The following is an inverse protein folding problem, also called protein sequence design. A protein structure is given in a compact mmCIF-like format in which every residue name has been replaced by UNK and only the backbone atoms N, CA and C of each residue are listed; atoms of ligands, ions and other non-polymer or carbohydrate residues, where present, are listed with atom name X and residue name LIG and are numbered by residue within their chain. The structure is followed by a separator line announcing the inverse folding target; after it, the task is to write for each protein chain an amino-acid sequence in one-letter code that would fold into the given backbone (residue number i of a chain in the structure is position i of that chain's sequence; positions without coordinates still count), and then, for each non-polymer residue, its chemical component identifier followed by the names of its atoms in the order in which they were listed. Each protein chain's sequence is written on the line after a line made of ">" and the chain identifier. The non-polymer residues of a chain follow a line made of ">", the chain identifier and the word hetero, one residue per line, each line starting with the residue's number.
data_IF_467729139038
#
_entry.id   IF_467729139038
#
_cell.length_a   1.000
_cell.length_b   1.000
_cell.length_c   1.000
_cell.angle_alpha   90.00
_cell.angle_beta   90.00
_cell.angle_gamma   90.00
#
_symmetry.space_group_name_H-M   'P 1'
#
loop_
_entity.id
_entity.type
_entity.pdbx_description
1 polymer ?
#
# COMPACT_ATOMS: atom_id res chain seq x y z
N UNK A 1 16.46 1.08 -9.92
CA UNK A 1 15.32 1.95 -10.04
C UNK A 1 14.20 1.17 -10.18
N UNK A 2 13.95 0.43 -11.18
CA UNK A 2 12.42 -0.51 -11.16
C UNK A 2 12.87 -1.60 -9.72
N UNK A 3 13.93 -1.85 -9.49
CA UNK A 3 14.12 -2.93 -8.09
C UNK A 3 13.94 -2.06 -6.88
N UNK A 4 13.62 -0.72 -6.85
CA UNK A 4 13.71 -0.12 -5.83
C UNK A 4 12.10 0.07 -5.74
N UNK A 5 11.31 -0.30 -6.53
CA UNK A 5 9.97 -0.25 -7.18
C UNK A 5 9.40 -1.41 -5.95
N UNK A 6 9.78 -2.56 -6.59
CA UNK A 6 10.03 -4.12 -5.73
C UNK A 6 10.24 -3.64 -4.58
N UNK A 7 11.42 -3.35 -3.92
CA UNK A 7 11.85 -3.16 -2.30
C UNK A 7 10.61 -2.11 -1.91
N UNK A 8 9.49 -1.43 -2.19
CA UNK A 8 9.04 -0.58 -1.64
C UNK A 8 7.75 -1.12 -1.41
N UNK A 9 7.07 -2.25 -2.43
CA UNK A 9 5.76 -2.93 -2.75
C UNK A 9 5.49 -4.21 -2.32
N UNK A 10 6.90 -4.68 -1.79
CA UNK A 10 6.36 -6.45 -1.91
C UNK A 10 7.54 -6.72 -0.68
N UNK A 11 8.06 -5.99 0.28
CA UNK A 11 8.62 -5.99 1.62
C UNK A 11 7.58 -7.19 2.39
N UNK A 12 6.54 -7.16 2.17
CA UNK A 12 5.58 -7.76 3.24
C UNK A 12 5.49 -9.07 2.93
N UNK A 13 5.45 -9.89 1.56
CA UNK A 13 4.96 -10.93 0.83
C UNK A 13 6.28 -11.40 0.23
N UNK A 14 7.75 -11.68 0.48
CA UNK A 14 8.88 -12.15 -0.37
C UNK A 14 8.55 -14.03 -0.03
N UNK A 15 8.97 -14.78 -1.11
CA UNK A 15 9.01 -16.17 -1.79
C UNK A 15 9.71 -16.60 -0.33
N UNK A 16 10.77 -15.92 0.11
CA UNK A 16 11.65 -16.61 1.21
C UNK A 16 10.66 -17.03 2.57
N UNK A 17 9.57 -15.86 2.71
CA UNK A 17 8.59 -16.14 4.27
C UNK A 17 8.03 -16.86 4.03
N UNK A 18 7.62 -17.39 5.51
CA UNK A 18 6.58 -19.10 5.00
C UNK A 18 5.02 -18.22 4.84
N UNK A 19 4.44 -19.60 4.28
CA UNK A 19 3.26 -19.18 3.88
C UNK A 19 2.22 -18.87 4.83
N UNK A 20 0.96 -18.63 5.12
CA UNK A 20 -0.27 -18.59 6.43
C UNK A 20 -1.24 -17.24 6.02
N UNK A 21 -2.50 -16.69 6.78
CA UNK A 21 -2.85 -15.94 6.85
C UNK A 21 -2.11 -14.54 6.68
N UNK A 22 -2.41 -13.78 6.29
CA UNK A 22 -2.35 -12.48 5.88
C UNK A 22 -3.44 -11.52 5.69
N UNK A 23 -3.20 -10.20 6.26
CA UNK A 23 -4.53 -8.73 6.25
C UNK A 23 -4.43 -8.60 5.21
N UNK A 24 -4.10 -8.48 4.40
CA UNK A 24 -4.20 -8.20 2.85
C UNK A 24 -2.34 -8.66 1.90
N UNK A 25 -2.92 -9.00 0.68
CA UNK A 25 -2.05 -9.08 -0.86
C UNK A 25 -1.72 -7.83 -0.91
N UNK A 26 -0.79 -7.84 -1.90
CA UNK A 26 -0.44 -6.75 -2.97
C UNK A 26 -1.02 -6.97 -4.00
N UNK A 27 -1.03 -6.08 -5.03
CA UNK A 27 -2.09 -6.01 -6.32
C UNK A 27 -1.42 -6.96 -7.47
N UNK A 28 -2.01 -8.12 -8.33
CA UNK A 28 -1.80 -8.37 -9.29
C UNK A 28 -1.06 -9.99 -8.86
N UNK A 29 -0.71 -10.23 -7.62
CA UNK A 29 -0.55 -11.28 -7.38
C UNK A 29 -1.68 -12.17 -6.87
N UNK A 30 -2.96 -12.48 -6.97
CA UNK A 30 -4.03 -13.30 -6.40
C UNK A 30 -5.15 -14.58 -7.33
N UNK A 31 -5.06 -15.37 -6.83
CA UNK A 31 -6.54 -16.25 -6.78
C UNK A 31 -7.34 -16.11 -6.20
N UNK A 32 -8.68 -15.64 -6.93
CA UNK A 32 -9.88 -16.14 -6.17
C UNK A 32 -10.82 -16.52 -6.31
N UNK A 33 -11.52 -17.57 -5.55
CA UNK A 33 -13.06 -18.36 -5.78
C UNK A 33 -14.04 -17.10 -6.38
N UNK A 34 -14.43 -17.72 -7.56
CA UNK A 34 -15.29 -17.12 -8.27
C UNK A 34 -16.43 -16.49 -7.06
N UNK A 35 -16.97 -17.27 -6.30
CA UNK A 35 -18.18 -17.25 -5.43
C UNK A 35 -17.91 -16.02 -4.26
N UNK A 36 -16.46 -16.22 -3.97
CA UNK A 36 -16.38 -15.29 -2.85
C UNK A 36 -15.60 -14.08 -3.36
N UNK A 37 -15.29 -13.47 -4.67
CA UNK A 37 -15.75 -12.60 -5.47
C UNK A 37 -16.88 -11.91 -5.89
N UNK A 38 -18.06 -12.73 -6.37
CA UNK A 38 -19.20 -12.43 -6.32
C UNK A 38 -20.74 -11.95 -5.34
N UNK A 39 -20.00 -12.25 -4.17
CA UNK A 39 -20.22 -11.90 -3.04
C UNK A 39 -19.89 -10.64 -2.46
N UNK A 40 -19.26 -9.79 -3.15
CA UNK A 40 -18.62 -8.10 -2.68
C UNK A 40 -19.21 -7.88 -3.60
N UNK A 41 -19.17 -6.05 -3.62
CA UNK A 41 -19.46 -5.20 -4.48
C UNK A 41 -18.52 -5.38 -5.31
N UNK A 42 -17.24 -5.92 -5.46
CA UNK A 42 -16.34 -6.19 -6.75
C UNK A 42 -15.76 -4.92 -6.29
N UNK A 43 -14.62 -4.16 -7.33
CA UNK A 43 -13.09 -3.24 -7.42
C UNK A 43 -13.93 -2.05 -7.18
N UNK A 44 -13.84 -0.74 -6.59
CA UNK A 44 -14.42 0.19 -6.35
C UNK A 44 -13.64 1.23 -7.67
N UNK A 45 -14.48 1.70 -7.90
CA UNK A 45 -14.50 2.98 -9.12
C UNK A 45 -14.07 4.05 -8.22
N UNK A 46 -14.46 4.41 -7.44
CA UNK A 46 -14.45 5.63 -6.67
C UNK A 46 -13.16 6.22 -6.34
N UNK A 47 -12.97 7.14 -6.69
CA UNK A 47 -11.60 8.34 -6.44
C UNK A 47 -11.67 8.85 -5.11
N UNK A 48 -10.58 8.76 -4.74
CA UNK A 48 -9.35 8.61 -4.76
C UNK A 48 -8.63 6.86 -4.35
N UNK A 49 -9.78 6.08 -4.15
CA UNK A 49 -9.46 4.88 -3.61
C UNK A 49 -8.98 3.80 -4.94
N UNK A 50 -9.40 4.15 -5.84
CA UNK A 50 -9.72 3.58 -7.60
C UNK A 50 -8.12 3.78 -8.15
N UNK A 51 -7.26 4.69 -7.66
CA UNK A 51 -5.63 4.70 -8.13
C UNK A 51 -4.79 3.85 -7.82
N UNK A 52 -5.21 3.20 -6.69
CA UNK A 52 -3.71 2.45 -5.92
C UNK A 52 -4.41 1.77 -4.84
N UNK A 53 -5.70 1.47 -4.53
CA UNK A 53 -6.09 0.84 -3.61
C UNK A 53 -7.69 0.05 -3.37
N UNK A 54 -8.34 -0.24 -4.70
CA UNK A 54 -9.63 -1.08 -5.14
C UNK A 54 -9.20 -2.20 -4.82
N UNK A 55 -8.00 -2.85 -5.06
CA UNK A 55 -8.02 -4.39 -4.40
C UNK A 55 -7.76 -4.74 -2.88
N UNK A 56 -7.29 -3.50 -2.19
CA UNK A 56 -7.36 -3.72 -0.93
C UNK A 56 -8.69 -3.22 -0.29
N UNK A 57 -9.42 -2.21 -0.53
CA UNK A 57 -11.05 -2.27 -0.72
C UNK A 57 -11.35 -3.14 -0.44
N UNK A 58 -11.34 -4.13 -1.62
CA UNK A 58 -12.09 -5.24 -2.47
C UNK A 58 -11.15 -6.54 -1.13
N UNK A 59 -10.28 -6.81 -0.82
CA UNK A 59 -9.67 -7.46 0.19
C UNK A 59 -10.48 -7.19 1.74
N UNK A 60 -10.47 -6.14 2.24
CA UNK A 60 -11.60 -5.24 3.33
C UNK A 60 -12.90 -6.31 3.26
N UNK A 61 -13.26 -6.08 1.75
CA UNK A 61 -15.02 -6.47 2.11
C UNK A 61 -14.73 -8.26 2.11
N UNK A 62 -13.89 -8.68 1.56
CA UNK A 62 -14.06 -10.55 1.52
C UNK A 62 -13.36 -10.93 3.15
N UNK A 63 -12.67 -9.79 4.15
CA UNK A 63 -12.14 -10.06 5.16
C UNK A 63 -13.27 -10.22 6.23
N UNK A 64 -14.33 -9.18 5.95
CA UNK A 64 -15.55 -8.20 6.60
C UNK A 64 -16.38 -9.91 6.65
N UNK A 65 -16.69 -10.14 5.65
CA UNK A 65 -17.80 -11.49 4.91
C UNK A 65 -16.47 -12.53 5.54
N UNK A 66 -16.04 -12.53 6.50
CA UNK A 66 -15.62 -13.71 7.18
C UNK A 66 -14.58 -14.51 6.21
N UNK A 67 -14.20 -14.16 5.21
CA UNK A 67 -12.97 -14.66 4.05
C UNK A 67 -11.70 -14.20 4.41
N UNK A 68 -10.74 -15.33 4.08
CA UNK A 68 -9.33 -15.41 4.42
C UNK A 68 -8.48 -15.02 3.11
N UNK A 69 -7.15 -14.54 3.31
CA UNK A 69 -6.41 -14.53 2.39
C UNK A 69 -5.48 -15.18 2.99
N UNK A 70 -4.19 -15.88 2.57
CA UNK A 70 -3.70 -16.96 2.37
C UNK A 70 -2.35 -16.45 1.47
N UNK A 71 -1.60 -16.19 1.95
CA UNK A 71 0.01 -16.03 1.04
C UNK A 71 0.54 -17.44 0.86
N UNK A 72 0.76 -17.53 0.07
CA UNK A 72 1.74 -18.92 -0.41
C UNK A 72 3.01 -18.69 -1.06
N UNK A 73 4.31 -18.97 -0.83
CA UNK A 73 5.51 -18.56 -1.02
C UNK A 73 5.62 -19.42 -2.77
N UNK A 74 5.05 -20.63 -2.81
CA UNK A 74 4.71 -21.86 -4.23
C UNK A 74 3.95 -20.98 -4.78
N UNK A 75 3.25 -19.82 -5.14
CA UNK A 75 2.36 -19.33 -5.94
C UNK A 75 3.22 -18.15 -6.52
N UNK A 76 4.03 -18.45 -7.51
CA UNK A 76 5.35 -17.70 -7.52
C UNK A 76 4.62 -16.58 -9.11
N UNK A 77 4.77 -15.55 -9.18
CA UNK A 77 4.19 -14.40 -10.19
C UNK A 77 5.20 -13.66 -10.54
N UNK A 78 5.48 -13.29 -11.86
CA UNK A 78 6.40 -12.77 -12.54
C UNK A 78 6.02 -10.90 -11.94
N UNK A 79 6.73 -10.02 -11.98
CA UNK A 79 6.28 -8.80 -11.68
C UNK A 79 7.53 -7.81 -12.75
N UNK A 80 7.24 -6.88 -13.62
CA UNK A 80 7.51 -6.44 -14.21
C UNK A 80 7.59 -4.77 -13.63
N UNK A 81 8.35 -4.17 -12.57
CA UNK A 81 8.19 -2.71 -12.09
C UNK A 81 8.52 -1.43 -13.15
N UNK A 82 7.86 -0.66 -12.94
CA UNK A 82 7.96 0.80 -13.59
C UNK A 82 10.05 0.94 -13.67
N UNK A 83 10.67 0.94 -14.75
CA UNK A 83 11.53 2.07 -14.85
C UNK A 83 11.63 3.74 -14.48
N UNK A 84 12.60 3.88 -13.98
CA UNK A 84 12.83 5.25 -13.51
C UNK A 84 12.25 6.27 -12.49
N UNK A 85 13.08 7.09 -11.82
CA UNK A 85 12.80 7.87 -10.58
C UNK A 85 11.81 8.34 -10.08
N UNK A 86 11.60 9.25 -11.33
CA UNK A 86 10.34 10.07 -11.42
C UNK A 86 8.74 8.70 -11.22
N UNK A 87 9.10 8.09 -11.51
CA UNK A 87 7.80 6.96 -12.27
C UNK A 87 7.84 5.84 -9.98
N UNK A 88 8.85 5.91 -10.02
CA UNK A 88 8.64 5.67 -7.80
C UNK A 88 8.34 6.52 -7.66
N UNK A 89 8.55 7.64 -7.47
CA UNK A 89 8.36 8.74 -7.08
C UNK A 89 7.18 9.00 -6.36
N UNK A 90 5.96 9.23 -8.15
CA UNK A 90 4.59 9.54 -8.53
C UNK A 90 3.81 8.06 -7.78
N UNK A 91 4.42 7.08 -7.92
CA UNK A 91 3.41 5.77 -7.55
C UNK A 91 3.48 6.05 -6.03
N UNK A 92 4.47 6.38 -5.58
CA UNK A 92 4.56 6.27 -4.14
C UNK A 92 3.43 7.26 -3.30
N UNK A 93 4.00 8.91 -4.01
CA UNK A 93 2.90 9.58 -3.89
C UNK A 93 1.22 9.27 -3.98
N UNK A 94 0.89 8.64 -4.76
CA UNK A 94 0.06 8.50 -5.06
C UNK A 94 -0.68 7.58 -4.08
N UNK A 95 -0.11 6.10 -3.56
CA UNK A 95 -0.47 5.29 -2.70
C UNK A 95 -0.48 6.06 -1.41
N UNK A 96 0.39 6.81 -0.72
CA UNK A 96 0.27 8.32 0.49
C UNK A 96 -1.46 8.70 0.36
N UNK A 97 -1.05 9.41 -0.90
CA UNK A 97 -2.45 10.24 -0.84
C UNK A 97 -3.80 9.38 -0.64
N UNK A 98 -4.05 8.37 -1.43
CA UNK A 98 -5.70 7.72 -1.06
C UNK A 98 -5.79 6.89 0.01
N UNK A 99 -4.18 6.96 1.37
CA UNK A 99 -4.12 5.65 1.74
C UNK A 99 -5.15 6.41 3.09
N UNK A 100 -5.60 7.25 3.49
CA UNK A 100 -6.63 7.29 4.73
C UNK A 100 -8.02 6.91 4.35
N UNK A 101 -8.09 7.49 2.91
CA UNK A 101 -9.13 7.17 2.21
C UNK A 101 -9.18 5.42 2.17
N UNK A 102 -8.62 5.02 2.16
CA UNK A 102 -8.29 3.58 1.64
C UNK A 102 -8.30 2.59 2.80
N UNK A 103 -7.55 2.84 3.87
CA UNK A 103 -7.00 2.36 5.08
C UNK A 103 -7.68 2.86 6.42
N UNK A 104 -8.00 3.87 6.48
CA UNK A 104 -9.13 4.07 7.68
C UNK A 104 -10.49 3.08 7.86
N UNK A 105 -10.66 3.16 6.61
CA UNK A 105 -12.19 2.04 6.40
C UNK A 105 -12.39 0.97 6.61
N UNK A 106 -11.29 0.41 6.15
CA UNK A 106 -10.92 -0.89 5.79
C UNK A 106 -10.63 -2.11 6.57
N UNK A 107 -10.01 -1.45 7.61
CA UNK A 107 -8.82 -2.29 8.33
C UNK A 107 -7.60 -3.31 7.74
N UNK A 108 -7.94 -2.84 6.72
CA UNK A 108 -6.82 -4.00 6.15
C UNK A 108 -5.29 -3.65 5.90
N UNK A 109 -4.64 -2.73 6.73
CA UNK A 109 -3.66 -2.32 6.90
C UNK A 109 -3.37 -2.69 7.95
N UNK A 110 -1.92 -3.07 8.25
CA UNK A 110 -1.49 -3.11 9.51
C UNK A 110 -1.15 -1.70 10.16
N UNK A 111 -1.80 -2.24 11.29
CA UNK A 111 -2.01 -0.73 12.31
C UNK A 111 -3.24 0.44 11.90
N UNK A 112 -4.03 -0.62 11.05
CA UNK A 112 -5.39 0.26 10.42
C UNK A 112 -5.86 1.67 11.34
N UNK A 113 -5.53 1.01 12.82
CA UNK A 113 -6.21 2.00 13.62
C UNK A 113 -5.43 3.42 13.35
N UNK A 114 -4.67 3.77 13.20
CA UNK A 114 -3.35 4.66 13.00
C UNK A 114 -4.09 5.76 12.16
N UNK A 115 -4.28 5.34 10.87
CA UNK A 115 -5.05 5.91 9.91
C UNK A 115 -6.61 6.76 10.38
N UNK A 116 -7.42 6.56 11.97
CA UNK A 116 -8.00 7.20 12.03
C UNK A 116 -7.41 8.31 12.64
N UNK A 117 -6.37 8.57 12.72
CA UNK A 117 -5.92 10.26 13.20
C UNK A 117 -5.04 10.38 12.49
N UNK A 118 -5.69 11.93 11.17
CA UNK A 118 -4.88 12.03 10.18
C UNK A 118 -4.08 13.50 10.97
N UNK A 119 -4.52 14.15 11.58
CA UNK A 119 -3.59 15.28 12.08
C UNK A 119 -2.43 14.74 12.81
N UNK A 120 -2.48 13.61 13.48
CA UNK A 120 -1.33 13.27 13.80
C UNK A 120 -0.67 12.48 12.90
N UNK A 121 -0.99 11.22 12.07
CA UNK A 121 -0.32 11.30 10.90
C UNK A 121 0.50 12.15 9.92
N UNK A 122 -0.23 13.37 9.66
CA UNK A 122 0.62 14.99 8.99
C UNK A 122 1.46 15.28 10.14
N UNK A 123 1.54 15.07 10.96
CA UNK A 123 2.38 15.44 11.93
C UNK A 123 4.16 14.76 12.14
N UNK A 124 3.15 12.99 12.13
CA UNK A 124 4.44 12.77 12.04
C UNK A 124 4.91 12.23 10.73
N UNK A 125 4.36 12.66 9.59
CA UNK A 125 4.96 11.78 8.00
C UNK A 125 6.41 11.86 7.90
N UNK A 126 7.26 12.79 8.50
CA UNK A 126 8.71 12.53 8.10
C UNK A 126 9.19 11.98 9.31
N UNK A 127 8.85 11.97 10.41
CA UNK A 127 9.36 10.72 11.44
C UNK A 127 8.86 8.87 10.60
N UNK A 128 7.70 9.01 10.47
CA UNK A 128 7.55 7.87 9.87
C UNK A 128 7.75 7.45 8.58
N UNK A 129 8.52 8.20 7.80
CA UNK A 129 9.25 7.65 6.21
C UNK A 129 10.38 7.34 6.92
N UNK A 130 11.30 7.71 8.05
CA UNK A 130 12.45 7.12 8.22
C UNK A 130 12.09 5.64 9.29
N UNK A 131 11.20 5.68 9.98
CA UNK A 131 10.99 4.45 10.70
C UNK A 131 10.33 3.47 9.61
N UNK A 132 9.07 3.52 8.56
CA UNK A 132 9.23 2.99 7.11
C UNK A 132 10.60 2.42 6.31
N UNK A 133 11.21 3.13 6.12
CA UNK A 133 12.21 3.05 5.76
C UNK A 133 13.42 2.09 6.54
N UNK A 134 13.82 2.27 7.58
CA UNK A 134 14.41 1.26 8.79
C UNK A 134 13.54 -0.30 8.58
N UNK A 135 12.20 -0.21 8.37
CA UNK A 135 11.34 -1.45 8.75
C UNK A 135 11.23 -1.98 7.28
N UNK A 136 11.52 -1.20 6.18
CA UNK A 136 11.41 -2.13 4.79
C UNK A 136 12.57 -2.57 4.97
N UNK A 137 14.07 -2.05 5.11
CA UNK A 137 15.11 -2.96 5.60
C UNK A 137 15.05 -3.99 5.92
N UNK A 138 14.31 -4.09 7.36
CA UNK A 138 14.32 -5.14 7.82
C UNK A 138 14.12 -6.38 7.71
N UNK A 139 12.76 -5.57 7.19
CA UNK A 139 12.35 -6.94 6.58
C UNK A 139 12.64 -7.49 5.47
N UNK A 140 13.45 -6.80 4.18
CA UNK A 140 14.66 -7.62 3.29
C UNK A 140 15.77 -8.31 4.29
N UNK A 141 16.30 -7.85 5.01
CA UNK A 141 17.43 -8.27 5.84
C UNK A 141 17.10 -9.48 5.94
N UNK A 142 15.44 -9.88 6.99
CA UNK A 142 15.04 -10.84 7.29
C UNK A 142 14.53 -12.28 6.24
N UNK A 143 14.67 -11.72 5.07
CA UNK A 143 14.50 -12.56 3.81
C UNK A 143 15.81 -13.08 3.71
N UNK A 144 16.77 -12.49 3.55
CA UNK A 144 18.41 -12.76 3.43
C UNK A 144 18.63 -12.15 2.32
N UNK A 145 18.03 -11.07 2.00
CA UNK A 145 18.03 -10.02 0.88
C UNK A 145 18.57 -9.00 1.07
N UNK A 146 20.11 -8.58 0.89
CA UNK A 146 20.82 -7.67 1.11
C UNK A 146 20.96 -6.11 0.44
N UNK A 147 20.44 -6.27 -0.91
CA UNK A 147 20.30 -5.41 -1.72
C UNK A 147 19.48 -3.89 -1.54
N UNK A 148 18.80 -4.59 -0.69
CA UNK A 148 17.79 -2.87 -0.43
C UNK A 148 18.48 -2.13 0.18
N UNK A 149 19.77 -2.36 1.12
CA UNK A 149 20.34 -1.84 1.98
C UNK A 149 21.51 -0.76 1.19
N UNK A 150 21.46 -1.02 -0.15
CA UNK A 150 22.28 -0.62 -1.08
C UNK A 150 21.27 0.54 -1.53
N UNK A 151 20.34 0.53 -1.52
CA UNK A 151 19.22 1.22 -2.31
C UNK A 151 18.50 2.24 -0.98
N UNK A 152 18.78 2.11 -0.25
CA UNK A 152 18.34 3.21 0.93
C UNK A 152 18.11 4.71 0.57
N UNK A 153 18.97 5.01 0.07
CA UNK A 153 18.94 6.54 -0.28
C UNK A 153 17.55 6.75 -1.04
N UNK A 154 17.31 5.46 -2.23
CA UNK A 154 16.04 5.89 -2.92
C UNK A 154 14.53 4.78 -2.15
N UNK A 155 14.95 4.30 -1.27
CA UNK A 155 13.82 3.67 -0.65
C UNK A 155 13.32 4.85 0.11
N UNK A 156 14.23 5.54 0.79
CA UNK A 156 13.42 6.54 1.90
C UNK A 156 13.26 8.17 0.95
N UNK A 157 13.78 7.99 -0.60
CA UNK A 157 13.12 8.67 -1.27
C UNK A 157 11.65 8.33 -1.56
N UNK A 158 11.84 7.21 -1.82
CA UNK A 158 9.77 6.95 -1.97
C UNK A 158 9.26 7.14 -0.91
N UNK A 159 9.61 6.42 0.15
CA UNK A 159 8.83 6.76 1.56
C UNK A 159 8.84 8.58 2.07
N UNK A 160 9.33 9.18 1.53
CA UNK A 160 8.86 10.59 1.78
C UNK A 160 8.04 11.04 0.50
N UNK A 161 8.25 10.50 -0.63
CA UNK A 161 6.99 10.75 -1.86
C UNK A 161 5.67 10.40 -1.02
N UNK A 162 5.69 9.23 -0.37
CA UNK A 162 4.67 8.50 0.19
C UNK A 162 4.13 9.44 1.51
N UNK A 163 5.01 9.97 2.08
CA UNK A 163 4.35 11.04 3.43
C UNK A 163 3.84 11.70 2.80
N UNK A 164 4.76 12.77 1.65
CA UNK A 164 4.11 13.68 1.04
C UNK A 164 2.51 13.79 0.11
N UNK A 165 2.28 12.57 0.01
CA UNK A 165 1.00 12.02 -0.84
C UNK A 165 0.00 12.33 0.42
N UNK A 166 0.75 11.10 1.75
CA UNK A 166 -0.49 11.20 3.11
C UNK A 166 -0.82 12.20 3.61
N UNK A 167 -0.09 13.49 3.75
CA UNK A 167 -0.07 14.75 4.07
C UNK A 167 -1.27 15.29 3.28
N UNK A 168 -0.85 15.40 1.69
CA UNK A 168 -1.70 15.94 1.24
C UNK A 168 -3.36 15.24 0.91
N UNK A 169 -3.30 13.76 1.10
CA UNK A 169 -4.26 13.29 1.56
C UNK A 169 -4.96 13.52 2.56
N UNK A 170 -4.55 13.67 3.36
CA UNK A 170 -4.97 13.86 4.70
C UNK A 170 -5.08 15.31 5.21
N UNK A 171 -4.85 16.24 4.70
CA UNK A 171 -5.13 17.41 4.46
C UNK A 171 -6.89 17.73 3.89
N UNK A 172 -6.90 16.91 2.92
CA UNK A 172 -7.92 16.94 1.97
C UNK A 172 -9.23 15.96 2.74
N UNK A 173 -8.82 14.98 3.06
CA UNK A 173 -9.60 14.27 4.43
C UNK A 173 -10.23 14.93 5.60
N UNK A 174 -9.18 15.50 6.21
CA UNK A 174 -9.53 16.79 7.02
C UNK A 174 -10.41 17.82 6.53
N UNK A 175 -10.35 18.58 5.70
CA UNK A 175 -11.35 19.28 5.33
C UNK A 175 -12.79 18.73 4.93
N UNK A 176 -12.77 18.05 3.73
CA UNK A 176 -13.76 17.42 3.15
C UNK A 176 -14.79 15.88 3.78
N UNK A 177 -13.90 15.42 4.06
CA UNK A 177 -14.23 13.93 4.86
C UNK A 177 -14.65 12.82 3.85
N UNK A 178 -15.47 11.93 4.04
CA UNK A 178 -15.91 10.77 3.02
C UNK A 178 -16.96 11.87 2.04
N UNK A 179 -17.30 12.55 2.02
CA UNK A 179 -18.38 13.81 1.57
C UNK A 179 -17.61 14.50 0.66
N UNK A 180 -16.11 14.28 0.50
CA UNK A 180 -15.05 14.74 -0.86
C UNK A 180 -15.43 14.37 -2.00
N UNK A 181 -15.94 15.11 -2.74
CA UNK A 181 -16.77 15.04 -4.03
C UNK A 181 -15.00 14.35 -5.01
N UNK A 182 -15.64 13.46 -5.97
CA UNK A 182 -14.92 12.65 -6.67
C UNK A 182 -13.57 13.78 -6.97
N UNK A 183 -12.50 13.42 -6.50
CA UNK A 183 -11.03 14.55 -6.63
C UNK A 183 -9.97 13.40 -7.46
N UNK A 184 -10.52 14.13 -9.09
CA UNK A 184 -9.13 13.42 -9.82
C UNK A 184 -8.13 14.72 -9.85
N UNK A 185 -7.45 14.04 -8.78
CA UNK A 185 -5.73 15.23 -9.06
C UNK A 185 -5.64 15.35 -10.39
N UNK A 186 -5.04 16.53 -10.81
CA UNK A 186 -4.55 17.22 -11.30
C UNK A 186 -3.12 16.34 -12.13
N UNK A 187 -2.33 15.14 -11.35
CA UNK A 187 -1.25 14.97 -12.02
C UNK A 187 -1.55 13.59 -12.34
N UNK A 188 -2.65 13.21 -13.34
CA UNK A 188 -3.19 12.22 -14.43
C UNK A 188 -2.42 12.86 -15.79
#
# INVERSE_FOLDING_TARGET
>A
MARCDYYCGWYHVHSRRPGGEVPNHPPGNLSVRRAAFTATRGYTEQQPVAYAHEELAWQAEVRRAGGRIVFDPGAVVYHYNRPGFRNLLRRNYRWGYSAIESKAPTGAARLAWVYRYPALLVLASIPLAFASTAYIGWCWLRAGVLEPILMLPAVLAARLAYSAGLVAGGVRWMRFGPGAAEARPRWE
#
